data_IF_593567333918
#
_entry.id   IF_593567333918
#
_cell.length_a   1.000
_cell.length_b   1.000
_cell.length_c   1.000
_cell.angle_alpha   90.00
_cell.angle_beta   90.00
_cell.angle_gamma   90.00
#
_symmetry.space_group_name_H-M   'P 1'
#
loop_
_entity.id
_entity.type
_entity.pdbx_description
1 polymer ?
#
# COMPACT_ATOMS: atom_id res chain seq x y z
N UNK A 1 17.27 17.28 -17.83
CA UNK A 1 18.14 15.82 -17.81
C UNK A 1 19.03 16.13 -16.37
N UNK A 2 18.24 16.51 -15.87
CA UNK A 2 18.83 16.26 -13.97
C UNK A 2 17.74 15.88 -13.01
N UNK A 3 17.56 14.54 -12.99
CA UNK A 3 17.08 14.37 -11.71
C UNK A 3 17.06 13.05 -11.63
N UNK A 4 16.93 12.21 -11.89
CA UNK A 4 17.32 10.57 -11.90
C UNK A 4 18.72 10.61 -10.64
N UNK A 5 19.98 11.19 -10.89
CA UNK A 5 20.93 10.60 -10.63
C UNK A 5 21.35 11.49 -9.08
N UNK A 6 20.61 11.57 -8.55
CA UNK A 6 19.98 11.99 -7.00
C UNK A 6 19.56 10.88 -6.40
N UNK A 7 18.71 10.54 -6.66
CA UNK A 7 17.87 9.10 -6.21
C UNK A 7 18.42 7.65 -5.44
N UNK A 8 20.29 7.37 -5.57
CA UNK A 8 20.72 6.34 -5.36
C UNK A 8 22.00 6.50 -4.39
N UNK A 9 21.80 6.23 -3.19
CA UNK A 9 22.56 6.31 -1.79
C UNK A 9 21.64 6.45 -0.75
N UNK A 10 20.36 5.45 -0.59
CA UNK A 10 19.78 4.95 1.05
C UNK A 10 19.11 4.52 0.16
N UNK A 11 18.48 3.72 -0.86
CA UNK A 11 17.33 3.39 -0.74
C UNK A 11 16.59 2.28 -0.42
N UNK A 12 15.69 2.98 0.44
CA UNK A 12 14.84 2.11 1.58
C UNK A 12 13.83 1.66 0.57
N UNK A 13 13.46 0.25 1.28
CA UNK A 13 12.42 -0.50 0.72
C UNK A 13 10.75 0.08 0.23
N UNK A 14 10.23 0.15 -0.76
CA UNK A 14 9.07 0.45 -1.40
C UNK A 14 7.73 -0.21 -1.20
N UNK A 15 7.03 -0.14 -0.05
CA UNK A 15 6.07 -0.79 0.59
C UNK A 15 4.55 -0.18 0.28
N UNK A 16 4.09 -1.03 -0.46
CA UNK A 16 3.09 -0.77 -1.20
C UNK A 16 1.56 -1.60 -0.68
N UNK A 17 0.88 -0.52 -0.23
CA UNK A 17 -0.85 -1.13 -0.06
C UNK A 17 -1.46 -0.88 -0.54
N UNK A 18 -2.24 -1.75 -0.92
CA UNK A 18 -3.57 -1.78 -2.08
C UNK A 18 -4.43 -3.04 -1.95
N UNK A 19 -5.73 -2.11 -2.12
CA UNK A 19 -7.32 -2.40 -1.93
C UNK A 19 -8.07 -3.39 -3.10
N UNK A 20 -7.03 -3.50 -4.21
CA UNK A 20 -6.72 -3.91 -5.69
C UNK A 20 -5.83 -5.00 -5.38
N UNK A 21 -6.26 -6.23 -5.91
CA UNK A 21 -5.56 -7.17 -6.07
C UNK A 21 -4.35 -6.88 -7.45
N UNK A 22 -2.97 -7.48 -7.48
CA UNK A 22 -2.27 -7.42 -8.33
C UNK A 22 -2.86 -7.39 -9.66
N UNK A 23 -3.20 -8.23 -10.07
CA UNK A 23 -3.81 -9.05 -11.14
C UNK A 23 -4.71 -8.10 -11.80
N UNK A 24 -5.73 -6.80 -10.93
CA UNK A 24 -6.95 -6.52 -10.82
C UNK A 24 -6.23 -4.65 -11.11
N UNK A 25 -4.74 -3.89 -10.86
CA UNK A 25 -4.12 -2.94 -10.92
C UNK A 25 -3.96 -2.67 -12.90
N UNK A 26 -4.20 -1.35 -13.29
CA UNK A 26 -4.12 -0.99 -14.19
C UNK A 26 -2.63 -1.14 -15.34
N UNK A 27 -1.99 -1.44 -16.29
CA UNK A 27 -1.43 -1.82 -16.15
C UNK A 27 -0.35 -0.76 -16.57
N UNK A 28 -0.57 0.55 -15.98
CA UNK A 28 0.83 1.41 -15.70
C UNK A 28 1.03 1.25 -14.33
N UNK A 29 0.42 1.12 -13.33
CA UNK A 29 0.75 0.74 -11.75
C UNK A 29 1.42 -0.11 -11.88
N UNK A 30 1.70 -1.59 -12.32
CA UNK A 30 2.04 -2.59 -12.66
C UNK A 30 3.53 -2.03 -13.35
N UNK A 31 3.63 -1.05 -14.32
CA UNK A 31 4.76 -0.88 -14.72
C UNK A 31 6.16 0.46 -14.13
N UNK A 32 4.98 1.44 -13.33
CA UNK A 32 5.07 1.94 -12.09
C UNK A 32 6.13 1.38 -11.03
N UNK A 33 5.56 0.17 -10.75
CA UNK A 33 5.85 -0.89 -9.35
C UNK A 33 7.22 -1.48 -10.03
N UNK A 34 7.40 -2.23 -11.44
CA UNK A 34 7.85 -2.76 -11.84
C UNK A 34 9.09 -1.99 -11.58
N UNK A 35 9.41 -0.71 -12.37
CA UNK A 35 10.66 0.34 -12.81
C UNK A 35 11.29 0.61 -11.29
N UNK A 36 10.72 0.28 -9.97
CA UNK A 36 11.25 0.58 -8.98
C UNK A 36 11.37 -0.83 -8.12
N UNK A 37 10.97 -1.87 -8.91
CA UNK A 37 11.90 -2.71 -8.42
C UNK A 37 13.11 -3.51 -9.16
N UNK A 38 13.63 -2.76 -10.25
CA UNK A 38 14.63 -2.47 -10.78
C UNK A 38 15.98 -1.72 -9.87
N UNK A 39 15.41 -0.72 -9.06
CA UNK A 39 16.42 -0.31 -7.97
C UNK A 39 16.03 -0.78 -6.82
N UNK A 40 15.07 -0.55 -5.99
CA UNK A 40 14.91 -1.28 -4.74
C UNK A 40 13.96 -2.56 -4.67
N UNK A 41 14.03 -2.79 -3.19
CA UNK A 41 12.93 -3.99 -2.68
C UNK A 41 11.62 -3.14 -2.92
N UNK A 42 10.75 -3.84 -3.71
CA UNK A 42 9.25 -3.36 -3.63
C UNK A 42 8.11 -4.41 -3.47
N UNK A 43 7.33 -4.20 -2.45
CA UNK A 43 6.49 -5.28 -1.60
C UNK A 43 5.03 -4.23 -1.97
N UNK A 44 4.11 -5.66 -2.69
CA UNK A 44 3.00 -5.12 -2.65
C UNK A 44 1.93 -5.69 -1.98
N UNK A 45 1.36 -4.94 -1.02
CA UNK A 45 0.82 -5.93 0.15
C UNK A 45 -0.90 -5.65 -0.19
N UNK A 46 -1.43 -6.99 -0.69
CA UNK A 46 -3.07 -6.67 -1.38
C UNK A 46 -4.20 -6.32 -0.33
N UNK A 47 -5.15 -6.70 -0.03
CA UNK A 47 -6.32 -6.15 1.15
C UNK A 47 -6.30 -7.79 1.57
N UNK A 48 -6.62 -8.00 2.54
CA UNK A 48 -6.72 -9.62 3.31
C UNK A 48 -7.84 -10.07 2.92
N UNK A 49 -7.24 -11.39 2.32
CA UNK A 49 -8.30 -12.40 2.13
C UNK A 49 -9.18 -12.70 3.70
N UNK A 50 -10.05 -12.91 3.10
CA UNK A 50 -11.09 -13.75 5.07
C UNK A 50 -11.74 -14.68 3.99
N UNK A 51 -11.22 -15.98 4.71
CA UNK A 51 -11.70 -17.50 4.70
C UNK A 51 -12.45 -18.17 6.01
N UNK A 52 -13.00 -19.02 5.83
CA UNK A 52 -13.49 -19.87 6.77
C UNK A 52 -12.21 -21.14 6.89
N UNK A 53 -11.32 -20.79 7.45
CA UNK A 53 -9.89 -21.33 7.63
C UNK A 53 -9.64 -21.82 9.20
N UNK A 54 -8.62 -22.69 9.82
CA UNK A 54 -8.26 -22.81 11.18
C UNK A 54 -7.11 -21.96 11.31
N UNK A 55 -6.52 -21.58 10.41
CA UNK A 55 -5.09 -20.86 10.78
C UNK A 55 -4.89 -19.74 9.78
N UNK A 56 -4.21 -18.90 10.12
CA UNK A 56 -3.75 -17.67 9.29
C UNK A 56 -2.62 -17.29 9.01
N UNK A 57 -2.52 -16.96 7.79
CA UNK A 57 -1.02 -17.10 7.32
C UNK A 57 -0.82 -15.86 5.85
N UNK A 58 0.72 -16.05 5.56
CA UNK A 58 0.54 -14.65 4.38
C UNK A 58 1.48 -15.50 3.35
N UNK A 59 0.31 -14.93 2.58
CA UNK A 59 1.67 -16.21 0.96
C UNK A 59 2.46 -14.47 0.09
N UNK A 60 3.38 -14.90 0.18
CA UNK A 60 4.28 -14.09 -1.16
C UNK A 60 4.84 -14.66 -1.61
N UNK A 61 5.28 -13.99 -2.63
CA UNK A 61 5.71 -14.46 -4.27
C UNK A 61 6.22 -13.53 -4.86
N UNK A 62 7.46 -13.47 -5.79
CA UNK A 62 7.89 -12.52 -6.16
C UNK A 62 7.21 -12.72 -7.58
N UNK A 63 6.61 -11.67 -8.62
CA UNK A 63 6.23 -11.50 -10.01
C UNK A 63 7.42 -11.90 -10.89
N UNK A 64 7.34 -11.54 -12.50
CA UNK A 64 8.13 -11.64 -13.52
C UNK A 64 9.06 -9.83 -13.63
N UNK A 65 8.09 -8.87 -13.21
CA UNK A 65 8.72 -7.62 -12.38
C UNK A 65 10.24 -7.41 -11.18
N UNK A 66 9.95 -8.56 -10.71
CA UNK A 66 10.74 -8.44 -9.37
C UNK A 66 9.97 -7.89 -8.38
N UNK A 67 8.47 -7.49 -8.11
CA UNK A 67 7.71 -7.02 -6.98
C UNK A 67 7.60 -8.21 -5.85
N UNK A 68 7.31 -8.29 -4.87
CA UNK A 68 6.72 -8.99 -4.12
C UNK A 68 5.15 -8.82 -3.78
N UNK A 69 4.55 -9.46 -4.44
CA UNK A 69 3.48 -9.40 -3.96
C UNK A 69 3.04 -10.65 -2.64
N UNK A 70 2.02 -9.87 -2.16
CA UNK A 70 1.89 -10.31 -0.79
C UNK A 70 0.70 -10.12 -0.07
N UNK A 71 -0.16 -11.32 0.26
CA UNK A 71 -1.42 -11.14 0.16
C UNK A 71 -1.55 -12.29 1.71
N UNK A 72 -2.18 -11.55 2.50
CA UNK A 72 -2.65 -11.84 4.49
C UNK A 72 -3.71 -13.05 4.34
N UNK A 73 -3.89 -13.93 4.70
CA UNK A 73 -4.57 -14.51 4.81
C UNK A 73 -5.86 -14.68 6.59
N UNK A 74 -7.02 -14.42 6.13
CA UNK A 74 -7.42 -14.51 7.75
C UNK A 74 -8.62 -15.16 7.84
N UNK A 75 -8.98 -15.26 9.23
CA UNK A 75 -9.95 -15.80 9.71
C UNK A 75 -11.62 -15.42 9.84
N UNK A 76 -12.17 -15.60 8.90
CA UNK A 76 -13.59 -15.57 8.72
C UNK A 76 -14.86 -15.17 9.94
N UNK A 77 -14.51 -16.61 11.09
CA UNK A 77 -15.21 -17.13 11.90
C UNK A 77 -15.00 -15.69 13.23
N UNK A 78 -14.02 -15.07 13.21
CA UNK A 78 -13.47 -13.86 14.16
C UNK A 78 -14.08 -12.75 14.42
N UNK A 79 -14.31 -12.02 15.23
CA UNK A 79 -14.43 -10.24 14.99
C UNK A 79 -13.81 -9.69 14.17
N UNK A 80 -14.13 -8.50 13.76
CA UNK A 80 -13.32 -7.60 13.01
C UNK A 80 -12.02 -7.00 13.47
N UNK A 81 -11.91 -6.99 15.12
CA UNK A 81 -11.39 -6.53 15.44
C UNK A 81 -10.14 -7.70 15.52
N UNK A 82 -10.45 -8.84 15.89
CA UNK A 82 -9.13 -9.66 15.93
C UNK A 82 -9.08 -9.82 14.45
N UNK A 83 -9.80 -9.78 13.18
CA UNK A 83 -8.84 -10.02 12.02
C UNK A 83 -7.90 -8.83 11.91
N UNK A 84 -8.49 -8.02 12.03
CA UNK A 84 -7.39 -6.61 12.09
C UNK A 84 -5.91 -6.98 12.94
N UNK A 85 -6.26 -7.59 14.25
CA UNK A 85 -5.25 -7.88 14.72
C UNK A 85 -3.54 -9.05 14.26
N UNK A 86 -4.56 -9.85 13.54
CA UNK A 86 -4.44 -10.60 12.95
C UNK A 86 -3.50 -10.16 11.83
N UNK A 87 -4.21 -9.26 10.81
CA UNK A 87 -3.88 -8.64 9.67
C UNK A 87 -2.23 -8.00 10.05
N UNK A 88 -2.41 -7.18 11.19
CA UNK A 88 -0.92 -6.17 11.70
C UNK A 88 -0.09 -7.56 11.86
N UNK A 89 -0.17 -8.57 12.77
CA UNK A 89 0.69 -9.57 12.99
C UNK A 89 1.66 -10.31 11.70
N UNK A 90 0.97 -10.29 10.62
CA UNK A 90 1.31 -10.80 9.44
C UNK A 90 2.39 -9.83 9.02
N UNK A 91 1.42 -8.72 8.95
CA UNK A 91 2.79 -7.44 8.48
C UNK A 91 3.56 -7.46 8.93
N UNK A 92 3.70 -7.73 10.59
CA UNK A 92 4.57 -6.98 11.10
C UNK A 92 5.62 -8.67 11.38
N UNK A 93 5.52 -9.78 10.68
CA UNK A 93 6.39 -11.03 11.01
C UNK A 93 7.13 -10.84 9.07
N UNK A 94 6.69 -10.23 8.15
CA UNK A 94 6.71 -9.86 6.85
C UNK A 94 8.16 -8.94 7.32
N UNK A 95 7.80 -7.73 8.12
CA UNK A 95 8.87 -7.02 8.23
C UNK A 95 10.05 -7.69 8.83
N UNK A 96 9.78 -8.05 9.61
CA UNK A 96 10.92 -9.17 10.77
C UNK A 96 11.76 -9.87 9.39
N UNK A 97 11.29 -10.64 8.65
CA UNK A 97 11.28 -11.65 8.20
C UNK A 97 12.05 -11.21 6.79
N UNK A 98 11.81 -9.61 6.12
CA UNK A 98 12.63 -9.40 5.05
C UNK A 98 13.39 -8.04 5.27
N UNK A 99 13.70 -7.85 6.85
CA UNK A 99 14.39 -6.82 7.32
C UNK A 99 14.18 -5.16 6.79
N UNK A 100 13.12 -5.22 6.70
CA UNK A 100 12.60 -4.10 6.32
C UNK A 100 11.97 -3.41 7.40
N UNK A 101 13.38 -1.80 7.93
CA UNK A 101 13.41 -1.05 8.49
C UNK A 101 12.66 0.02 8.81
N UNK A 102 13.29 0.81 7.32
CA UNK A 102 12.10 2.53 7.04
C UNK A 102 11.66 2.63 6.36
N UNK A 103 10.72 1.66 5.35
CA UNK A 103 10.32 1.80 3.96
C UNK A 103 9.42 3.09 3.64
N UNK A 104 9.50 3.47 2.47
CA UNK A 104 8.84 4.20 1.71
C UNK A 104 7.44 3.62 1.86
N UNK A 105 6.19 4.23 2.76
CA UNK A 105 5.55 3.45 2.49
C UNK A 105 3.97 4.09 1.18
N UNK A 106 3.84 3.47 0.22
CA UNK A 106 2.71 3.79 -0.62
C UNK A 106 1.57 3.59 -0.78
N UNK A 107 0.49 4.41 -0.18
CA UNK A 107 -1.12 3.47 -0.59
C UNK A 107 -1.77 4.36 -1.31
N UNK A 108 -2.47 3.22 -2.42
CA UNK A 108 -2.97 3.46 -3.68
C UNK A 108 -4.47 4.11 -3.97
N UNK A 109 -4.95 4.16 -2.37
CA UNK A 109 -6.28 5.19 -2.41
C UNK A 109 -6.48 5.38 -0.80
N UNK A 110 -7.66 6.19 -0.73
CA UNK A 110 -7.91 6.98 0.96
C UNK A 110 -8.30 5.83 1.74
N UNK A 111 -9.27 4.71 1.63
CA UNK A 111 -9.77 3.92 2.00
C UNK A 111 -8.48 2.79 2.02
N UNK A 112 -7.40 2.62 1.75
CA UNK A 112 -5.99 1.65 2.06
C UNK A 112 -6.44 1.84 3.39
N UNK A 113 -5.47 0.46 3.86
CA UNK A 113 -6.03 0.08 5.27
C UNK A 113 -4.83 1.11 6.28
N UNK A 114 -4.38 2.40 6.39
CA UNK A 114 -4.18 3.31 7.36
C UNK A 114 -4.25 2.44 8.66
N UNK A 115 -5.18 1.43 9.12
CA UNK A 115 -5.33 1.27 10.23
C UNK A 115 -4.36 -0.11 11.13
N UNK A 116 -3.88 -0.91 9.58
CA UNK A 116 -2.78 -2.16 9.39
C UNK A 116 -1.23 -1.63 9.84
N UNK A 117 -1.28 -0.22 10.09
CA UNK A 117 0.24 0.60 9.37
C UNK A 117 0.59 1.86 10.26
N UNK A 118 -0.31 1.65 11.69
CA UNK A 118 -0.21 2.93 12.34
C UNK A 118 1.17 2.76 13.01
N UNK A 119 1.63 1.59 13.26
CA UNK A 119 2.76 1.14 14.20
C UNK A 119 3.49 1.19 13.86
N UNK A 120 3.90 1.06 12.26
CA UNK A 120 5.16 1.19 11.86
C UNK A 120 6.06 2.33 11.16
N UNK A 121 6.99 1.95 11.67
CA UNK A 121 8.28 2.98 11.07
C UNK A 121 8.40 2.98 9.63
N UNK A 122 8.64 4.04 9.44
CA UNK A 122 9.30 4.81 7.89
C UNK A 122 9.34 5.94 7.95
N UNK A 123 10.22 6.03 6.55
CA UNK A 123 10.97 6.80 5.89
C UNK A 123 10.46 8.08 5.53
N UNK A 124 8.98 7.82 4.73
CA UNK A 124 8.00 8.22 3.99
C UNK A 124 6.84 7.68 3.89
N UNK A 125 5.74 8.55 3.44
CA UNK A 125 4.79 8.18 3.08
C UNK A 125 4.01 8.91 2.35
N UNK A 126 3.44 8.17 1.15
CA UNK A 126 2.87 8.62 -0.07
C UNK A 126 1.54 7.94 -0.17
N UNK A 127 0.16 8.90 -0.20
CA UNK A 127 -1.33 9.07 -0.47
C UNK A 127 -1.43 9.20 -1.75
N UNK A 128 -1.36 8.97 -3.00
CA UNK A 128 -1.80 9.13 -4.06
C UNK A 128 -2.42 8.26 -4.86
N UNK A 129 -3.17 7.81 -5.59
CA UNK A 129 -3.88 6.88 -7.15
C UNK A 129 -1.88 7.23 -7.45
N UNK A 130 -1.81 5.55 -8.23
CA UNK A 130 -0.86 5.22 -9.06
C UNK A 130 -1.13 5.89 -10.84
N UNK A 131 -1.42 6.97 -10.59
CA UNK A 131 -1.79 8.10 -11.68
C UNK A 131 -0.91 9.18 -12.24
N UNK A 132 -0.65 9.03 -13.72
CA UNK A 132 0.27 10.31 -14.04
C UNK A 132 0.35 11.20 -14.21
N UNK A 133 0.05 12.12 -12.57
CA UNK A 133 0.27 13.76 -12.28
C UNK A 133 1.20 14.40 -11.96
N UNK A 134 2.11 13.82 -12.14
CA UNK A 134 3.40 15.20 -11.75
C UNK A 134 3.69 15.43 -10.29
N UNK A 135 4.51 14.51 -10.37
CA UNK A 135 5.31 14.53 -8.83
C UNK A 135 4.90 15.84 -8.17
N UNK A 136 4.16 16.10 -7.43
CA UNK A 136 4.54 17.38 -6.28
C UNK A 136 4.99 16.72 -4.84
N UNK A 137 5.67 17.00 -4.26
CA UNK A 137 5.74 15.98 -2.78
C UNK A 137 5.00 16.98 -2.20
N UNK A 138 4.00 17.11 -1.98
CA UNK A 138 2.67 17.21 -0.53
C UNK A 138 2.86 16.62 0.24
N UNK A 139 3.60 17.53 1.27
CA UNK A 139 3.35 16.26 2.41
C UNK A 139 2.26 16.89 3.37
N UNK A 140 1.09 15.41 3.56
CA UNK A 140 0.17 15.43 3.87
C UNK A 140 0.92 15.40 5.22
N UNK A 141 0.07 16.71 5.96
CA UNK A 141 0.04 16.65 7.36
C UNK A 141 -1.00 15.56 7.89
N UNK A 142 -0.72 14.90 8.18
CA UNK A 142 -2.31 14.09 9.49
C UNK A 142 -2.13 14.33 10.60
N UNK A 143 -1.64 14.96 11.39
CA UNK A 143 -1.80 15.55 12.59
C UNK A 143 -3.24 15.84 12.70
N UNK A 144 -4.39 15.52 11.53
CA UNK A 144 -6.20 15.54 12.06
C UNK A 144 -6.31 13.74 11.32
N UNK A 145 -7.55 14.20 12.33
CA UNK A 145 -8.28 12.76 12.18
C UNK A 145 -8.77 12.34 10.87
N UNK A 146 -8.44 11.10 10.20
CA UNK A 146 -8.73 10.75 8.81
C UNK A 146 -9.74 10.40 8.59
N UNK A 147 -11.29 10.98 9.87
CA UNK A 147 -12.44 10.95 9.54
C UNK A 147 -12.78 11.83 9.31
N UNK A 148 -12.01 12.74 9.34
CA UNK A 148 -12.70 14.69 8.83
C UNK A 148 -12.14 14.91 7.70
N UNK A 149 -11.35 14.34 6.60
CA UNK A 149 -11.21 14.57 5.57
C UNK A 149 -12.36 14.18 4.55
N UNK A 150 -13.68 13.14 5.23
CA UNK A 150 -14.35 12.26 4.64
C UNK A 150 -15.68 13.56 3.98
N UNK A 151 -15.65 14.87 4.78
CA UNK A 151 -16.87 15.69 4.65
C UNK A 151 -16.24 16.67 3.01
N UNK A 152 -15.15 16.87 2.58
CA UNK A 152 -14.70 17.30 1.54
C UNK A 152 -15.13 17.51 0.33
N UNK A 153 -15.21 15.96 0.12
CA UNK A 153 -15.24 15.70 -1.59
C UNK A 153 -16.72 15.09 -1.84
N UNK A 154 -17.96 15.48 -1.77
CA UNK A 154 -18.91 15.22 -2.34
C UNK A 154 -19.41 16.17 -3.86
N UNK A 155 -18.56 16.59 -4.59
CA UNK A 155 -19.40 17.22 -5.95
C UNK A 155 -20.06 16.37 -6.45
N UNK A 156 -21.26 16.29 -6.27
CA UNK A 156 -22.28 15.62 -7.11
C UNK A 156 -22.23 16.65 -8.80
N UNK A 157 -21.54 16.09 -10.23
CA UNK A 157 -22.66 16.85 -11.36
C UNK A 157 -23.53 16.21 -11.62
N UNK A 158 -24.68 16.91 -12.00
CA UNK A 158 -25.46 16.27 -12.37
C UNK A 158 -25.60 16.82 -14.14
N UNK A 159 -25.17 15.50 -15.00
CA UNK A 159 -25.75 15.21 -16.24
C UNK A 159 -26.92 16.38 -16.90
N UNK A 160 -26.32 16.71 -18.01
CA UNK A 160 -27.27 17.54 -19.21
C UNK A 160 -28.28 17.11 -19.36
N UNK A 161 -29.67 17.58 -19.12
CA UNK A 161 -30.45 17.43 -20.37
C UNK A 161 -31.72 18.71 -20.28
N UNK A 162 -31.52 19.37 -21.77
CA UNK A 162 -32.30 20.26 -22.16
C UNK A 162 -31.95 21.21 -22.79
#
# INVERSE_FOLDING_TARGET
MASIENRLSNASDLVCFSHLRWELLEQRSQQILGDYAQEQRVFFIEEPVVEFIDSWWIDVHQNECGVWVVVPHVLDWVSDELRKAMGQSLIDELFEQFAIVTPTLWYSTPSAPLPLTHHLKFSNRRAQPFSDSKFSSAKLDLTQDPLQLFRAGTVREQIPNG
#
